data_IF_409864397241
#
_entry.id   IF_409864397241
#
_cell.length_a   1.000
_cell.length_b   1.000
_cell.length_c   1.000
_cell.angle_alpha   90.00
_cell.angle_beta   90.00
_cell.angle_gamma   90.00
#
_symmetry.space_group_name_H-M   'P 1'
#
loop_
_entity.id
_entity.type
_entity.pdbx_description
1 polymer ?
#
# COMPACT_ATOMS: atom_id res chain seq x y z
N UNK A 1 54.18 -58.00 -49.52
CA UNK A 1 54.88 -56.43 -50.21
C UNK A 1 54.04 -55.23 -50.02
N UNK A 2 54.43 -54.20 -49.26
CA UNK A 2 54.17 -53.15 -48.64
C UNK A 2 52.51 -53.23 -48.11
N UNK A 3 52.96 -52.95 -46.79
CA UNK A 3 51.90 -52.99 -45.61
C UNK A 3 51.33 -51.22 -45.65
N UNK A 4 49.88 -50.80 -45.91
CA UNK A 4 49.47 -49.84 -45.00
C UNK A 4 48.68 -49.51 -44.72
N UNK A 5 48.91 -48.58 -43.48
CA UNK A 5 49.00 -48.84 -41.99
C UNK A 5 47.87 -47.22 -41.95
N UNK A 6 46.26 -47.31 -41.90
CA UNK A 6 45.77 -46.33 -41.47
C UNK A 6 45.68 -45.51 -39.94
N UNK A 7 45.65 -44.39 -39.91
CA UNK A 7 46.11 -43.73 -38.89
C UNK A 7 44.63 -42.99 -38.76
N UNK A 8 44.70 -43.54 -37.23
CA UNK A 8 43.05 -43.44 -36.44
C UNK A 8 43.21 -41.76 -36.39
N UNK A 9 42.77 -40.76 -36.66
CA UNK A 9 42.24 -39.61 -35.79
C UNK A 9 41.60 -39.76 -34.86
N UNK A 10 42.07 -39.56 -33.59
CA UNK A 10 41.24 -39.33 -32.41
C UNK A 10 40.65 -38.23 -32.69
N UNK A 11 39.62 -37.92 -32.67
CA UNK A 11 38.92 -36.15 -32.37
C UNK A 11 38.45 -36.81 -31.36
N UNK A 12 39.24 -35.65 -30.13
CA UNK A 12 38.95 -35.63 -28.66
C UNK A 12 37.66 -34.46 -28.98
N UNK A 13 36.33 -34.70 -28.83
CA UNK A 13 35.26 -34.01 -28.81
C UNK A 13 35.55 -33.63 -26.62
N UNK A 14 36.19 -32.51 -26.95
CA UNK A 14 35.77 -31.29 -25.53
C UNK A 14 34.53 -30.92 -25.29
N UNK A 15 33.71 -31.37 -25.22
CA UNK A 15 32.07 -30.84 -24.47
C UNK A 15 32.01 -30.20 -23.34
N UNK A 16 32.22 -28.54 -24.08
CA UNK A 16 32.24 -27.24 -22.91
C UNK A 16 30.99 -27.51 -22.01
N UNK A 17 31.04 -27.96 -20.64
CA UNK A 17 30.53 -28.24 -20.04
C UNK A 17 29.42 -26.67 -19.65
N UNK A 18 28.70 -26.15 -20.53
CA UNK A 18 28.32 -24.30 -20.22
C UNK A 18 27.35 -24.19 -19.52
N UNK A 19 27.85 -24.27 -17.89
CA UNK A 19 27.60 -24.16 -16.85
C UNK A 19 25.95 -22.75 -16.88
N UNK A 20 25.17 -23.38 -17.12
CA UNK A 20 23.52 -22.43 -17.08
C UNK A 20 23.33 -22.53 -15.56
N UNK A 21 24.38 -20.75 -15.11
CA UNK A 21 24.02 -20.78 -13.75
C UNK A 21 22.50 -19.94 -13.97
N UNK A 22 21.20 -21.06 -13.11
CA UNK A 22 20.10 -21.13 -12.91
C UNK A 22 20.26 -19.96 -11.84
N UNK A 23 20.40 -18.68 -11.68
CA UNK A 23 19.68 -17.59 -10.82
C UNK A 23 18.67 -18.19 -10.52
N UNK A 24 19.04 -18.74 -8.75
CA UNK A 24 17.44 -19.35 -8.51
C UNK A 24 17.23 -17.51 -8.40
N UNK A 25 15.57 -17.46 -8.60
CA UNK A 25 14.99 -16.37 -8.05
C UNK A 25 14.08 -16.53 -7.07
N UNK A 26 15.19 -16.13 -6.38
CA UNK A 26 14.63 -16.08 -4.88
C UNK A 26 12.96 -15.42 -4.28
N UNK A 27 12.31 -16.07 -4.61
CA UNK A 27 11.07 -15.58 -4.61
C UNK A 27 11.17 -14.93 -2.78
N UNK A 28 11.69 -14.43 -2.66
CA UNK A 28 11.84 -13.41 -1.23
C UNK A 28 10.37 -13.31 -1.19
N UNK A 29 9.41 -13.72 -0.36
CA UNK A 29 7.77 -13.86 0.01
C UNK A 29 8.02 -12.14 0.60
N UNK A 30 7.59 -11.33 -0.43
CA UNK A 30 7.44 -9.87 -0.33
C UNK A 30 6.70 -9.38 0.87
N UNK A 31 6.93 -9.31 1.80
CA UNK A 31 6.18 -8.96 3.08
C UNK A 31 5.07 -7.89 2.58
N UNK A 32 4.12 -7.78 2.60
CA UNK A 32 3.09 -6.64 2.14
C UNK A 32 3.23 -5.72 2.46
N UNK A 33 3.53 -4.43 2.09
CA UNK A 33 4.01 -3.18 2.54
C UNK A 33 2.82 -2.51 2.69
N UNK A 34 2.39 -2.42 3.73
CA UNK A 34 1.15 -1.60 4.35
C UNK A 34 1.28 -0.21 4.68
N UNK A 35 0.33 1.00 4.21
CA UNK A 35 0.56 2.10 4.75
C UNK A 35 -0.86 2.88 5.34
N UNK A 36 -0.85 3.21 6.73
CA UNK A 36 -2.08 3.91 7.35
C UNK A 36 -1.92 5.32 7.04
N UNK A 37 -2.84 6.01 6.70
CA UNK A 37 -2.27 7.90 6.83
C UNK A 37 -3.29 8.03 7.91
N UNK A 38 -2.88 8.38 9.09
CA UNK A 38 -3.63 9.10 10.36
C UNK A 38 -4.17 10.32 10.02
N UNK A 39 -5.13 10.96 9.71
CA UNK A 39 -5.67 11.96 9.24
C UNK A 39 -5.97 12.71 10.63
N UNK A 40 -5.91 14.18 11.50
CA UNK A 40 -5.80 14.53 12.64
C UNK A 40 -6.04 15.72 12.35
N UNK A 41 -5.59 16.78 11.35
CA UNK A 41 -5.91 18.17 11.12
C UNK A 41 -7.54 18.72 10.80
N UNK A 42 -7.58 19.67 11.09
CA UNK A 42 -8.68 20.85 11.44
C UNK A 42 -8.30 21.79 10.10
N UNK A 43 -7.39 22.06 9.29
CA UNK A 43 -6.68 22.63 8.20
C UNK A 43 -7.22 22.26 6.83
N UNK A 44 -7.82 22.47 5.86
CA UNK A 44 -8.05 21.89 4.57
C UNK A 44 -7.55 22.06 4.22
N UNK A 45 -6.44 22.96 3.96
CA UNK A 45 -5.36 22.73 2.96
C UNK A 45 -3.86 21.52 3.37
N UNK A 46 -3.94 21.69 4.83
CA UNK A 46 -2.77 20.11 4.95
C UNK A 46 -3.95 18.84 4.23
N UNK A 47 -5.23 19.42 4.91
CA UNK A 47 -6.23 17.44 4.12
C UNK A 47 -5.99 17.48 2.51
N UNK A 48 -6.11 18.67 2.00
CA UNK A 48 -6.52 18.67 0.52
C UNK A 48 -5.26 18.46 -0.35
N UNK A 49 -3.59 19.50 0.29
CA UNK A 49 -2.37 19.56 -0.38
C UNK A 49 -1.66 18.80 0.18
N UNK A 50 -1.22 17.49 1.22
CA UNK A 50 -0.42 16.94 2.00
C UNK A 50 -1.11 15.50 1.93
N UNK A 51 -1.87 15.46 2.70
CA UNK A 51 -2.31 14.71 3.31
C UNK A 51 -3.27 13.70 2.03
N UNK A 52 -4.06 14.01 1.49
CA UNK A 52 -4.75 13.24 0.38
C UNK A 52 -4.23 13.03 -1.03
N UNK A 53 -3.34 13.74 -1.25
CA UNK A 53 -2.50 13.64 -2.35
C UNK A 53 -1.52 12.67 -2.22
N UNK A 54 -1.03 12.90 -1.02
CA UNK A 54 -0.06 11.79 -0.74
C UNK A 54 -0.54 10.19 -0.49
N UNK A 55 -1.87 10.47 0.02
CA UNK A 55 -2.20 8.58 0.24
C UNK A 55 -2.85 8.21 -1.13
N UNK A 56 -3.48 8.91 -1.73
CA UNK A 56 -4.28 8.95 -3.05
C UNK A 56 -3.01 7.98 -3.81
N UNK A 57 -1.87 9.34 -4.16
CA UNK A 57 -0.70 8.45 -4.81
C UNK A 57 -0.15 7.40 -4.12
N UNK A 58 -0.15 7.05 -2.84
CA UNK A 58 0.25 5.76 -2.79
C UNK A 58 -0.06 4.76 -3.29
N UNK A 59 -1.59 4.69 -3.16
CA UNK A 59 -2.66 3.73 -3.79
C UNK A 59 -2.14 3.80 -5.55
N UNK A 60 -1.85 4.69 -6.14
CA UNK A 60 -2.05 4.57 -7.64
C UNK A 60 -1.01 4.81 -7.99
N UNK A 61 0.36 4.50 -7.46
CA UNK A 61 1.51 4.81 -7.79
C UNK A 61 2.04 3.16 -7.26
N UNK A 62 0.93 2.28 -6.93
CA UNK A 62 1.48 0.74 -6.34
C UNK A 62 2.84 1.15 -5.16
N UNK A 63 3.17 2.37 -4.26
CA UNK A 63 3.92 2.55 -3.35
C UNK A 63 3.70 1.68 -2.02
N UNK A 64 2.41 1.25 -1.99
CA UNK A 64 1.74 0.09 -0.89
C UNK A 64 1.08 -1.02 -1.96
N UNK A 65 0.80 -1.80 -0.98
CA UNK A 65 -0.09 -3.15 -1.82
C UNK A 65 -1.59 -2.54 -0.82
N UNK A 66 -1.46 -1.75 0.38
CA UNK A 66 -2.44 -1.77 1.13
C UNK A 66 -2.45 -0.18 1.44
N UNK A 67 -3.68 0.86 0.92
CA UNK A 67 -3.37 2.17 1.79
C UNK A 67 -4.96 2.15 2.63
N UNK A 68 -4.45 2.56 3.81
CA UNK A 68 -5.86 3.17 4.43
C UNK A 68 -6.06 4.87 4.75
N UNK A 69 -6.97 5.31 4.96
CA UNK A 69 -7.15 7.01 5.58
C UNK A 69 -7.80 7.00 6.94
N UNK A 70 -7.17 6.93 7.84
CA UNK A 70 -7.71 7.04 9.01
C UNK A 70 -8.21 8.25 9.12
N UNK A 71 -9.79 8.73 9.57
CA UNK A 71 -10.18 9.77 10.00
C UNK A 71 -10.25 10.03 11.49
N UNK A 72 -9.56 10.97 12.27
CA UNK A 72 -9.36 11.04 13.45
C UNK A 72 -9.47 12.44 14.41
N UNK A 73 -10.57 12.59 15.14
CA UNK A 73 -10.48 14.02 15.77
C UNK A 73 -11.02 14.93 14.98
N UNK A 74 -10.35 15.99 14.83
CA UNK A 74 -10.90 17.32 14.18
C UNK A 74 -11.20 17.26 12.98
N UNK A 75 -10.33 16.12 12.22
CA UNK A 75 -10.76 16.09 10.83
C UNK A 75 -12.00 15.11 10.59
N UNK A 76 -12.52 14.43 11.34
CA UNK A 76 -14.01 14.30 11.15
C UNK A 76 -14.66 15.60 11.23
N UNK A 77 -15.35 15.95 11.93
CA UNK A 77 -15.48 17.85 11.48
C UNK A 77 -15.57 17.72 9.96
N UNK A 78 -14.51 18.46 10.29
CA UNK A 78 -13.70 19.04 9.21
C UNK A 78 -14.61 18.36 7.32
N UNK A 79 -14.16 16.96 7.64
CA UNK A 79 -14.73 16.28 6.54
C UNK A 79 -16.45 16.41 6.84
N UNK A 80 -16.91 16.19 7.71
CA UNK A 80 -18.24 16.46 7.33
C UNK A 80 -18.83 17.93 7.17
N UNK A 81 -17.77 18.94 7.23
CA UNK A 81 -18.69 20.30 6.68
C UNK A 81 -18.14 20.77 5.19
N UNK A 82 -17.04 19.48 4.84
CA UNK A 82 -16.31 20.14 3.43
C UNK A 82 -16.40 19.33 2.37
N UNK A 83 -17.41 20.20 1.92
CA UNK A 83 -17.89 19.14 0.17
C UNK A 83 -16.53 18.74 -0.41
N UNK A 84 -15.65 19.52 -0.85
CA UNK A 84 -14.60 19.50 -1.77
C UNK A 84 -13.84 18.25 -1.43
N UNK A 85 -13.76 18.19 -0.05
CA UNK A 85 -13.08 16.71 0.77
C UNK A 85 -13.74 15.65 0.88
N UNK A 86 -15.25 15.77 0.76
CA UNK A 86 -15.52 14.83 0.61
C UNK A 86 -15.96 13.96 -1.16
N UNK A 87 -16.03 14.68 -1.80
CA UNK A 87 -15.78 14.44 -3.20
C UNK A 87 -14.53 13.75 -3.33
N UNK A 88 -13.40 14.54 -3.20
CA UNK A 88 -11.92 13.83 -3.31
C UNK A 88 -11.63 12.67 -1.95
N UNK A 89 -12.45 11.97 -0.66
CA UNK A 89 -12.37 10.75 -0.48
C UNK A 89 -13.27 9.97 -0.78
N UNK A 90 -14.19 10.35 -1.73
CA UNK A 90 -15.33 9.31 -2.43
C UNK A 90 -14.08 8.93 -3.85
N UNK A 91 -13.64 9.76 -4.43
CA UNK A 91 -12.83 9.10 -5.27
C UNK A 91 -11.23 8.81 -4.69
N UNK A 92 -10.97 9.01 -3.92
CA UNK A 92 -10.10 7.99 -2.75
C UNK A 92 -10.48 6.39 -2.63
N UNK A 93 -11.73 6.39 -2.41
CA UNK A 93 -12.39 4.95 -1.92
C UNK A 93 -12.82 4.22 -3.37
N UNK A 94 -12.96 4.76 -4.78
CA UNK A 94 -12.99 4.18 -5.64
C UNK A 94 -11.80 4.46 -6.82
N UNK A 95 -10.53 4.74 -5.94
CA UNK A 95 -9.22 4.28 -6.88
C UNK A 95 -8.73 3.20 -5.72
N UNK A 96 -9.76 2.44 -4.58
CA UNK A 96 -9.53 1.79 -3.53
C UNK A 96 -8.10 1.91 -2.33
N UNK A 97 -8.50 3.27 -2.21
CA UNK A 97 -8.27 3.39 -0.73
C UNK A 97 -9.54 2.89 0.96
N UNK A 98 -8.80 2.45 1.44
CA UNK A 98 -9.45 1.78 2.77
C UNK A 98 -9.62 3.13 3.61
N UNK A 99 -10.91 3.23 3.65
CA UNK A 99 -11.28 4.98 4.20
C UNK A 99 -11.89 4.53 5.76
N UNK A 100 -11.44 4.53 6.97
CA UNK A 100 -11.79 4.18 8.38
C UNK A 100 -11.99 5.48 8.86
N UNK A 101 -12.61 5.80 10.20
CA UNK A 101 -13.37 6.67 10.76
C UNK A 101 -13.37 6.55 12.29
N UNK A 102 -12.82 7.50 13.48
CA UNK A 102 -12.92 6.83 14.71
C UNK A 102 -14.38 7.48 15.39
N UNK A 103 -14.90 6.39 15.31
CA UNK A 103 -16.52 6.06 16.28
C UNK A 103 -16.85 7.34 17.20
N UNK A 104 -15.81 7.02 17.98
CA UNK A 104 -15.83 7.90 19.15
C UNK A 104 -15.79 9.24 18.92
N UNK A 105 -14.50 9.92 18.20
CA UNK A 105 -14.68 11.68 17.66
C UNK A 105 -15.83 11.50 16.73
N UNK A 106 -16.10 10.53 15.89
CA UNK A 106 -17.40 11.28 15.35
C UNK A 106 -18.96 11.20 15.69
N UNK A 107 -18.72 10.46 17.05
CA UNK A 107 -19.69 10.85 17.91
C UNK A 107 -19.82 11.89 18.79
N UNK A 108 -18.62 12.58 19.00
CA UNK A 108 -18.61 13.83 19.90
C UNK A 108 -18.75 14.97 18.85
N UNK A 109 -18.72 14.77 17.56
CA UNK A 109 -19.15 15.72 16.97
C UNK A 109 -20.62 15.75 15.88
N UNK A 110 -21.42 14.40 16.70
CA UNK A 110 -22.83 14.40 15.56
C UNK A 110 -23.16 13.67 14.44
N UNK A 111 -21.79 13.45 13.95
CA UNK A 111 -21.15 13.31 12.44
C UNK A 111 -21.38 11.89 11.40
N UNK A 112 -21.79 10.67 12.95
CA UNK A 112 -20.93 9.67 12.49
C UNK A 112 -21.77 8.95 11.10
N UNK A 113 -22.94 9.01 11.10
CA UNK A 113 -24.01 8.37 10.18
C UNK A 113 -23.73 9.06 8.85
N UNK A 114 -23.15 10.77 8.74
CA UNK A 114 -22.67 11.41 7.57
C UNK A 114 -21.64 10.67 6.94
N UNK A 115 -20.14 10.34 8.17
CA UNK A 115 -19.34 9.72 7.39
C UNK A 115 -19.11 8.21 6.99
N UNK A 116 -20.53 7.55 7.29
CA UNK A 116 -20.55 6.17 7.43
C UNK A 116 -21.51 6.00 5.66
N UNK A 117 -22.24 7.32 5.42
CA UNK A 117 -23.38 7.31 4.04
C UNK A 117 -22.04 7.56 3.25
N UNK A 118 -21.09 7.69 3.48
CA UNK A 118 -19.47 8.48 2.09
C UNK A 118 -19.09 7.31 1.93
N UNK A 119 -19.71 5.87 2.45
CA UNK A 119 -18.58 4.92 2.69
C UNK A 119 -18.12 4.58 3.36
N UNK A 120 -17.34 5.67 4.37
CA UNK A 120 -15.97 5.07 5.16
C UNK A 120 -16.73 4.02 6.50
N UNK A 121 -15.77 3.38 6.93
CA UNK A 121 -16.42 2.32 7.77
C UNK A 121 -15.87 3.22 9.00
N UNK A 122 -16.99 3.44 9.97
CA UNK A 122 -17.09 4.34 11.41
C UNK A 122 -16.97 2.69 12.63
N UNK A 123 -15.64 3.08 12.93
CA UNK A 123 -15.76 2.06 14.19
C UNK A 123 -14.48 2.50 15.19
N UNK A 124 -14.18 1.44 16.34
CA UNK A 124 -13.60 1.51 17.35
C UNK A 124 -12.19 1.92 16.85
N UNK A 125 -11.33 2.60 16.73
CA UNK A 125 -10.03 3.67 16.11
C UNK A 125 -8.95 2.83 16.99
N UNK A 126 -9.04 2.47 18.29
CA UNK A 126 -8.06 2.56 19.04
C UNK A 126 -7.81 1.38 19.33
N UNK A 127 -8.03 0.31 19.53
CA UNK A 127 -7.77 -1.23 18.63
C UNK A 127 -7.15 -1.57 17.57
N UNK A 128 -7.34 -0.86 16.68
CA UNK A 128 -7.08 -1.01 14.62
C UNK A 128 -5.50 0.11 14.96
N UNK A 129 -5.97 1.02 15.26
CA UNK A 129 -4.49 2.28 15.07
C UNK A 129 -3.43 0.88 16.36
N UNK A 130 -3.92 0.21 17.25
CA UNK A 130 -2.68 0.15 17.87
C UNK A 130 -2.27 -1.15 17.18
N UNK A 131 -3.14 -1.95 16.47
CA UNK A 131 -2.76 -3.10 15.55
C UNK A 131 -1.51 -2.55 14.08
N UNK A 132 -1.89 -1.79 13.97
CA UNK A 132 -0.90 -1.14 12.68
C UNK A 132 -0.09 -0.72 13.39
N UNK A 133 0.17 -0.12 14.51
CA UNK A 133 1.32 0.41 14.95
C UNK A 133 2.22 -0.80 15.63
N UNK A 134 1.58 -2.00 15.84
CA UNK A 134 2.22 -3.48 16.53
C UNK A 134 2.50 -4.10 15.14
N UNK A 135 2.07 -4.13 14.10
CA UNK A 135 2.35 -5.04 12.79
C UNK A 135 3.08 -4.33 11.82
N UNK A 136 3.25 -4.84 11.16
CA UNK A 136 4.43 -4.32 9.44
C UNK A 136 3.64 -3.52 8.87
N UNK A 137 2.79 -2.02 9.24
CA UNK A 137 2.34 -1.05 8.91
C UNK A 137 2.95 0.11 9.16
N UNK A 138 3.07 0.84 8.16
CA UNK A 138 4.27 2.01 8.19
C UNK A 138 2.63 3.50 8.31
N UNK A 139 3.28 3.88 9.61
CA UNK A 139 2.10 4.83 10.01
C UNK A 139 2.30 6.54 10.20
N UNK A 140 1.93 6.88 9.10
CA UNK A 140 1.95 8.35 8.97
C UNK A 140 0.91 9.05 9.71
N UNK A 141 0.95 10.27 9.80
CA UNK A 141 0.25 11.52 10.88
C UNK A 141 0.38 12.73 10.21
N UNK A 142 -1.27 13.18 9.72
CA UNK A 142 -0.83 15.09 9.09
C UNK A 142 -1.95 15.23 10.13
#
# INVERSE_FOLDING_TARGET
>A
MKSILPLILLILCTSSLIGRNKKSVNMKNSEKQQLAVVWTSSDPEVAEKVCFMYTQNAKLKGWFDEVVLVVWGPSAKLLSENKILQERVKQMIADGVKVEACVACANMYGVADQLAAMGIEVKGMGPVLTVYLKENWKVLTF
#
